data_IF_462789845212
#
_entry.id   IF_462789845212
#
_cell.length_a   1.000
_cell.length_b   1.000
_cell.length_c   1.000
_cell.angle_alpha   90.00
_cell.angle_beta   90.00
_cell.angle_gamma   90.00
#
_symmetry.space_group_name_H-M   'P 1'
#
loop_
_entity.id
_entity.type
_entity.pdbx_description
1 polymer ?
#
# COMPACT_ATOMS: atom_id res chain seq x y z
N UNK A 1 1.81 21.93 -10.62
CA UNK A 1 0.78 22.15 -9.65
C UNK A 1 0.96 21.68 -8.31
N UNK A 2 0.57 22.39 -7.26
CA UNK A 2 0.71 21.99 -5.71
C UNK A 2 -0.10 21.27 -5.41
N UNK A 3 0.67 20.21 -4.19
CA UNK A 3 -0.09 19.13 -3.66
C UNK A 3 -1.88 19.51 -3.54
N UNK A 4 -1.73 20.95 -2.34
CA UNK A 4 -3.12 21.02 -2.21
C UNK A 4 -4.29 21.25 -3.21
N UNK A 5 -3.54 21.13 -4.57
CA UNK A 5 -4.20 21.21 -5.97
C UNK A 5 -4.56 19.99 -6.39
N UNK A 6 -4.30 18.71 -5.89
CA UNK A 6 -4.43 17.82 -6.33
C UNK A 6 -6.50 16.80 -6.06
N UNK A 7 -6.63 16.65 -6.84
CA UNK A 7 -8.31 16.34 -7.52
C UNK A 7 -8.65 14.92 -6.61
N UNK A 8 -7.36 14.07 -6.65
CA UNK A 8 -7.51 12.94 -6.37
C UNK A 8 -7.15 12.10 -5.06
N UNK A 9 -7.94 11.74 -4.30
CA UNK A 9 -7.59 11.23 -2.75
C UNK A 9 -7.52 9.88 -2.44
N UNK A 10 -6.80 9.82 -1.52
CA UNK A 10 -6.59 8.06 -1.57
C UNK A 10 -6.02 7.64 0.11
N UNK A 11 -6.68 8.58 0.89
CA UNK A 11 -6.01 8.49 2.54
C UNK A 11 -6.73 7.12 2.91
N UNK A 12 -6.16 7.23 4.36
CA UNK A 12 -7.08 6.09 4.86
C UNK A 12 -8.66 5.85 5.07
N UNK A 13 -9.52 7.62 5.48
CA UNK A 13 -10.91 7.50 5.14
C UNK A 13 -11.11 7.03 4.08
N UNK A 14 -10.42 7.71 3.00
CA UNK A 14 -10.92 6.85 1.62
C UNK A 14 -11.29 5.39 1.68
N UNK A 15 -9.72 4.75 1.78
CA UNK A 15 -9.17 3.46 1.55
C UNK A 15 -9.83 2.25 2.36
N UNK A 16 -10.28 2.72 3.96
CA UNK A 16 -10.92 2.12 5.09
C UNK A 16 -12.74 1.86 4.15
N UNK A 17 -13.12 3.04 3.36
CA UNK A 17 -14.26 3.34 3.30
C UNK A 17 -14.51 2.34 2.31
N UNK A 18 -13.89 2.08 1.41
CA UNK A 18 -13.87 1.44 0.31
C UNK A 18 -13.71 -0.05 0.27
N UNK A 19 -13.12 -0.25 1.33
CA UNK A 19 -12.49 -1.42 1.43
C UNK A 19 -14.19 -2.31 2.52
N UNK A 20 -14.68 -1.52 2.79
CA UNK A 20 -15.82 -1.59 3.79
C UNK A 20 -17.20 -2.06 2.74
N UNK A 21 -16.96 -0.83 1.89
CA UNK A 21 -18.02 -1.44 0.82
C UNK A 21 -17.68 -2.39 0.34
N UNK A 22 -16.64 -3.80 -0.37
CA UNK A 22 -16.21 -5.01 -0.81
C UNK A 22 -16.35 -5.65 0.20
N UNK A 23 -15.82 -5.24 1.36
CA UNK A 23 -16.37 -6.41 2.00
C UNK A 23 -17.89 -6.77 2.35
N UNK A 24 -18.63 -5.92 2.53
CA UNK A 24 -20.50 -5.94 3.02
C UNK A 24 -20.76 -6.34 1.48
N UNK A 25 -20.36 -6.28 0.75
CA UNK A 25 -21.10 -6.45 -0.77
C UNK A 25 -20.35 -7.80 -0.99
N UNK A 26 -19.38 -8.41 -0.60
CA UNK A 26 -18.74 -10.28 -0.80
C UNK A 26 -17.88 -9.95 -2.51
N UNK A 27 -17.59 -8.80 -2.52
CA UNK A 27 -16.22 -8.32 -3.78
C UNK A 27 -15.21 -8.77 -3.55
N UNK A 28 -14.47 -9.42 -2.25
CA UNK A 28 -13.16 -9.97 -2.42
C UNK A 28 -13.46 -11.21 -2.69
N UNK A 29 -12.19 -12.34 -2.89
CA UNK A 29 -11.77 -13.21 -3.63
C UNK A 29 -11.64 -13.73 -2.34
N UNK A 30 -11.94 -15.28 -1.84
CA UNK A 30 -12.28 -16.25 -1.06
C UNK A 30 -10.23 -16.00 -0.66
N UNK A 31 -10.15 -16.01 0.93
CA UNK A 31 -8.78 -16.15 1.09
C UNK A 31 -8.42 -17.91 0.71
N UNK A 32 -7.22 -17.27 0.15
CA UNK A 32 -6.17 -18.49 0.25
C UNK A 32 -5.42 -18.83 1.44
N UNK A 33 -5.68 -19.63 2.29
CA UNK A 33 -4.71 -20.00 3.54
C UNK A 33 -3.86 -20.76 3.02
N UNK A 34 -3.21 -21.15 2.04
CA UNK A 34 -1.65 -21.65 1.79
C UNK A 34 -0.88 -20.45 0.99
N UNK A 35 -1.84 -19.26 0.70
CA UNK A 35 -0.84 -18.02 -0.43
C UNK A 35 -0.90 -16.82 0.06
N UNK A 36 -1.49 -16.70 1.43
CA UNK A 36 -1.63 -14.85 2.56
C UNK A 36 -0.05 -14.87 2.97
N UNK A 37 -0.04 -13.45 3.11
CA UNK A 37 1.03 -13.38 3.96
C UNK A 37 0.74 -13.52 5.54
N UNK A 38 1.01 -14.77 5.73
CA UNK A 38 0.89 -15.20 7.39
C UNK A 38 1.53 -14.10 8.41
N UNK A 39 2.38 -13.58 8.65
CA UNK A 39 3.10 -12.71 8.92
C UNK A 39 2.81 -11.63 9.50
N UNK A 40 2.26 -10.81 7.84
CA UNK A 40 1.72 -9.54 7.67
C UNK A 40 0.08 -9.63 8.47
N UNK A 41 -0.69 -11.13 8.28
CA UNK A 41 -2.16 -11.26 8.29
C UNK A 41 -2.44 -11.84 10.22
N UNK A 42 -0.87 -12.03 10.72
CA UNK A 42 -0.98 -12.81 11.85
C UNK A 42 -2.15 -13.14 12.31
N UNK A 43 -2.72 -13.10 13.26
CA UNK A 43 -3.90 -14.15 13.65
C UNK A 43 -5.21 -13.87 12.89
N UNK A 44 -5.20 -12.92 12.26
CA UNK A 44 -6.26 -12.57 11.29
C UNK A 44 -6.66 -13.41 10.32
N UNK A 45 -8.14 -14.20 10.48
CA UNK A 45 -9.15 -15.31 9.64
C UNK A 45 -9.76 -14.69 8.45
N UNK A 46 -10.22 -13.53 8.61
CA UNK A 46 -11.17 -12.80 7.56
C UNK A 46 -10.70 -11.34 7.50
N UNK A 47 -11.13 -10.77 6.35
CA UNK A 47 -11.10 -9.54 5.88
C UNK A 47 -11.38 -8.19 7.07
N UNK A 48 -12.54 -8.84 7.28
CA UNK A 48 -13.40 -8.16 8.45
C UNK A 48 -12.74 -7.85 9.80
N UNK A 49 -11.86 -9.29 10.14
CA UNK A 49 -11.46 -9.11 11.21
C UNK A 49 -9.98 -7.94 11.32
N UNK A 50 -9.48 -7.79 9.94
CA UNK A 50 -8.19 -7.15 9.73
C UNK A 50 -8.68 -5.45 9.88
N UNK A 51 -9.90 -5.22 9.21
CA UNK A 51 -10.51 -3.91 8.79
C UNK A 51 -11.06 -3.63 10.15
N UNK A 52 -11.21 -4.69 11.15
CA UNK A 52 -11.78 -4.18 12.47
C UNK A 52 -9.99 -3.36 13.35
N UNK A 53 -9.26 -4.31 13.07
CA UNK A 53 -7.69 -3.80 13.63
C UNK A 53 -7.23 -2.14 12.94
N UNK A 54 -7.33 -1.99 11.28
CA UNK A 54 -6.55 -0.97 10.55
C UNK A 54 -7.69 0.35 11.46
N UNK A 55 -9.05 -0.18 11.53
CA UNK A 55 -9.69 0.95 12.29
C UNK A 55 -9.34 2.01 13.35
N UNK A 56 -8.48 0.17 14.29
CA UNK A 56 -8.60 0.69 15.93
C UNK A 56 -7.49 0.78 15.65
N UNK A 57 -6.47 1.08 14.81
CA UNK A 57 -5.08 0.69 15.38
C UNK A 57 -4.07 2.06 14.05
N UNK A 58 -5.01 2.90 14.15
CA UNK A 58 -4.91 3.83 12.34
C UNK A 58 -3.68 4.67 12.71
N UNK A 59 -2.75 4.92 11.87
CA UNK A 59 -1.81 5.77 11.73
C UNK A 59 -1.59 7.25 11.25
N UNK A 60 -1.03 8.38 11.63
CA UNK A 60 -1.04 9.73 11.27
C UNK A 60 -0.61 9.31 10.49
N UNK A 61 -1.39 10.42 9.24
CA UNK A 61 -1.08 10.23 8.18
C UNK A 61 -0.27 11.55 7.57
N UNK A 62 1.08 11.74 6.76
CA UNK A 62 1.69 13.03 6.16
C UNK A 62 0.83 12.82 4.85
N UNK A 63 0.04 13.69 4.45
CA UNK A 63 -0.25 13.36 3.06
C UNK A 63 0.63 14.17 2.23
N UNK A 64 0.86 13.24 0.74
CA UNK A 64 1.99 13.28 -0.38
C UNK A 64 1.10 12.77 -1.45
N UNK A 65 1.37 13.21 -2.84
CA UNK A 65 0.76 12.56 -3.93
C UNK A 65 1.55 10.83 -3.69
N UNK A 66 0.82 9.79 -3.68
CA UNK A 66 0.90 8.85 -4.25
C UNK A 66 0.46 7.76 -5.47
N UNK A 67 1.42 7.17 -6.03
CA UNK A 67 0.65 6.38 -6.96
C UNK A 67 -0.55 5.49 -6.67
N UNK A 68 -0.39 5.18 -5.24
CA UNK A 68 -1.08 3.49 -4.78
C UNK A 68 -0.61 2.13 -5.25
N UNK A 69 -0.08 1.83 -5.84
CA UNK A 69 -0.07 0.73 -6.42
C UNK A 69 1.39 0.65 -6.98
N UNK A 70 2.61 0.91 -6.79
CA UNK A 70 3.73 1.16 -7.42
C UNK A 70 4.50 -0.11 -7.12
N UNK A 71 3.98 -0.45 -7.98
CA UNK A 71 4.85 -1.86 -8.05
C UNK A 71 5.75 -2.13 -10.08
N UNK A 72 6.47 -3.11 -10.30
CA UNK A 72 7.50 -3.31 -11.29
C UNK A 72 6.46 -3.78 -12.53
N UNK A 73 5.22 -3.97 -12.25
CA UNK A 73 4.52 -3.98 -13.34
C UNK A 73 3.67 -2.47 -13.98
N UNK A 74 3.91 -1.65 -12.98
CA UNK A 74 2.96 -0.74 -13.23
C UNK A 74 4.18 0.74 -13.37
N UNK A 75 5.91 0.27 -13.24
CA UNK A 75 6.40 1.31 -13.66
C UNK A 75 7.28 1.31 -14.48
N UNK A 76 7.45 1.82 -15.82
CA UNK A 76 7.95 1.66 -17.29
C UNK A 76 9.41 2.55 -17.59
N UNK A 77 10.51 2.10 -17.72
CA UNK A 77 11.33 3.08 -17.92
C UNK A 77 11.85 3.11 -19.42
N UNK A 78 11.81 4.02 -20.61
CA UNK A 78 11.84 3.86 -21.95
C UNK A 78 13.63 3.76 -21.87
N UNK A 79 13.79 3.86 -23.05
CA UNK A 79 15.62 3.66 -23.75
C UNK A 79 16.02 5.59 -23.57
N UNK A 80 15.45 6.45 -22.92
CA UNK A 80 15.68 7.65 -22.63
C UNK A 80 15.99 7.80 -21.51
N UNK A 81 15.81 6.58 -20.50
CA UNK A 81 16.04 7.05 -18.86
C UNK A 81 14.12 7.77 -18.66
N UNK A 82 13.35 7.99 -19.18
CA UNK A 82 11.84 8.59 -18.83
C UNK A 82 10.93 7.32 -18.32
N UNK A 83 10.51 8.31 -17.08
CA UNK A 83 9.84 7.18 -16.32
C UNK A 83 8.36 7.52 -16.62
N UNK A 84 7.31 6.18 -16.67
CA UNK A 84 6.27 6.40 -17.10
C UNK A 84 5.31 5.66 -16.17
N UNK A 85 4.08 6.08 -15.70
CA UNK A 85 3.54 5.06 -14.27
C UNK A 85 2.10 4.53 -15.14
N UNK A 86 1.73 3.87 -14.89
CA UNK A 86 0.31 3.27 -15.39
C UNK A 86 -0.57 2.56 -13.90
N UNK A 87 -1.67 2.33 -14.26
CA UNK A 87 -2.71 2.23 -13.36
C UNK A 87 -3.02 3.02 -12.09
N UNK A 88 -3.02 4.48 -12.35
CA UNK A 88 -3.44 5.42 -11.59
C UNK A 88 -5.02 5.24 -10.85
N UNK A 89 -5.65 3.97 -11.00
CA UNK A 89 -6.67 4.05 -10.11
C UNK A 89 -6.75 4.21 -8.67
N UNK A 90 -6.18 4.40 -8.10
CA UNK A 90 -5.65 4.20 -6.47
C UNK A 90 -5.04 5.19 -6.10
N UNK A 91 -4.24 6.92 -7.36
CA UNK A 91 -3.62 7.44 -7.41
C UNK A 91 -4.22 8.42 -6.46
N UNK A 92 -3.38 9.88 -5.56
CA UNK A 92 -3.84 10.31 -5.19
C UNK A 92 -2.92 11.09 -3.66
N UNK A 93 -3.67 11.93 -2.88
CA UNK A 93 -3.38 12.25 -2.01
C UNK A 93 -3.53 11.08 -0.33
N UNK A 94 -2.02 10.64 0.05
CA UNK A 94 -2.17 9.66 0.83
C UNK A 94 -1.02 9.84 1.40
N UNK A 95 -0.62 8.99 2.56
CA UNK A 95 0.22 8.76 3.42
C UNK A 95 1.65 8.31 2.35
N UNK A 96 2.80 8.91 2.36
CA UNK A 96 3.91 8.55 1.94
C UNK A 96 4.34 6.97 2.02
N UNK A 97 4.36 6.27 3.05
CA UNK A 97 4.06 5.11 3.58
C UNK A 97 3.11 3.73 2.61
N UNK A 98 2.57 4.56 2.17
CA UNK A 98 1.51 3.79 0.77
C UNK A 98 2.78 3.28 -0.59
N UNK A 99 3.41 4.18 -0.72
CA UNK A 99 4.53 3.75 -2.14
C UNK A 99 5.29 3.18 -1.54
N UNK A 100 6.19 3.83 -0.37
CA UNK A 100 7.30 3.10 0.40
C UNK A 100 6.89 1.59 0.51
N UNK A 101 5.70 1.07 1.29
CA UNK A 101 5.58 -0.12 1.44
C UNK A 101 5.52 -1.01 0.14
N UNK A 102 4.58 -0.37 -0.57
CA UNK A 102 4.66 -1.31 -2.24
C UNK A 102 6.70 -1.58 -2.73
N UNK A 103 6.94 -0.54 -2.91
CA UNK A 103 8.59 -0.47 -3.28
C UNK A 103 9.32 -1.62 -2.42
N UNK A 104 9.24 -1.23 -0.82
CA UNK A 104 9.74 -2.16 -0.40
C UNK A 104 9.55 -3.85 -0.51
N UNK A 105 8.11 -4.24 -0.39
CA UNK A 105 7.56 -5.09 -0.59
C UNK A 105 8.23 -5.91 -2.12
N UNK A 106 7.79 -5.55 -2.95
CA UNK A 106 8.52 -5.79 -4.81
C UNK A 106 9.57 -6.20 -4.14
N UNK A 107 10.75 -5.14 -3.71
CA UNK A 107 12.12 -5.46 -3.71
C UNK A 107 12.37 -6.68 -2.53
N UNK A 108 11.71 -6.85 -1.88
CA UNK A 108 12.11 -7.71 -0.95
C UNK A 108 11.02 -9.20 -1.73
N UNK A 109 10.65 -9.65 -3.02
CA UNK A 109 9.73 -10.60 -2.84
C UNK A 109 10.90 -10.90 -4.54
N UNK A 110 10.83 -9.69 -5.66
CA UNK A 110 11.62 -9.81 -6.78
C UNK A 110 13.18 -9.92 -6.84
N UNK A 111 13.78 -9.13 -6.06
CA UNK A 111 15.04 -9.00 -6.04
C UNK A 111 15.98 -9.45 -4.50
N UNK A 112 15.83 -9.43 -3.67
CA UNK A 112 16.00 -9.77 -2.44
C UNK A 112 16.04 -9.04 -1.43
N UNK A 113 15.82 -9.89 0.24
CA UNK A 113 15.71 -8.90 1.58
C UNK A 113 16.93 -7.86 2.00
N UNK A 114 17.33 -8.16 1.12
CA UNK A 114 18.79 -6.97 1.28
C UNK A 114 19.08 -5.99 0.84
N UNK A 115 18.59 -6.06 -0.39
CA UNK A 115 18.12 -4.91 -1.79
C UNK A 115 17.01 -4.03 -0.54
N UNK A 116 15.75 -4.49 -0.11
CA UNK A 116 14.76 -3.94 0.34
C UNK A 116 15.42 -3.52 1.60
N UNK A 117 16.20 -3.73 2.57
CA UNK A 117 17.49 -2.89 3.82
C UNK A 117 18.24 -1.72 3.35
N UNK A 118 18.86 -2.25 2.00
CA UNK A 118 19.67 -1.27 1.61
C UNK A 118 18.73 -0.06 0.71
N UNK A 119 17.18 -0.32 0.33
CA UNK A 119 15.99 1.33 0.09
C UNK A 119 15.67 1.68 0.74
N UNK A 120 15.61 1.14 2.25
CA UNK A 120 15.01 1.18 3.39
C UNK A 120 16.04 2.22 4.37
N UNK A 121 17.27 2.17 4.64
CA UNK A 121 18.62 2.78 5.09
C UNK A 121 18.39 3.99 4.50
N UNK A 122 18.06 3.75 3.10
CA UNK A 122 18.17 5.41 2.38
C UNK A 122 17.02 6.48 2.61
N UNK A 123 16.08 5.93 3.23
CA UNK A 123 15.14 6.76 3.61
C UNK A 123 15.28 7.38 4.29
N UNK A 124 14.88 8.86 4.84
CA UNK A 124 15.32 9.73 6.01
C UNK A 124 14.87 9.69 7.72
N UNK A 125 13.70 9.02 7.30
CA UNK A 125 12.79 8.29 8.59
C UNK A 125 12.12 7.38 8.20
N UNK A 126 12.44 5.61 8.47
CA UNK A 126 11.59 4.41 8.66
C UNK A 126 10.69 4.26 9.33
N UNK A 127 9.81 3.87 9.10
CA UNK A 127 8.46 4.00 9.41
C UNK A 127 7.75 2.27 9.33
N UNK A 128 8.44 1.23 10.73
CA UNK A 128 8.29 -0.13 10.45
C UNK A 128 6.01 -0.35 10.40
N UNK A 129 5.75 0.68 11.39
CA UNK A 129 3.96 0.52 11.44
C UNK A 129 3.38 1.33 10.59
N UNK A 130 3.86 2.13 10.28
CA UNK A 130 3.11 2.63 8.77
C UNK A 130 3.38 1.32 7.46
N UNK A 131 4.60 1.04 7.55
CA UNK A 131 4.48 -0.27 6.28
C UNK A 131 3.86 -0.89 6.72
N UNK A 132 3.44 -1.99 7.78
CA UNK A 132 2.80 -3.21 7.65
C UNK A 132 1.43 -2.41 7.94
N UNK A 133 0.63 -1.40 8.43
CA UNK A 133 -0.67 -1.10 8.29
C UNK A 133 -0.88 -0.46 6.85
N UNK A 134 -0.39 -0.18 6.01
CA UNK A 134 -0.41 0.38 4.80
C UNK A 134 -0.18 -1.36 3.70
N UNK A 135 0.43 -2.22 4.16
CA UNK A 135 0.47 -3.58 3.69
C UNK A 135 -0.91 -4.12 4.03
N UNK A 136 -1.25 -4.16 5.25
CA UNK A 136 -2.64 -4.66 5.44
C UNK A 136 -3.79 -3.91 5.12
N UNK A 137 -3.74 -2.88 4.70
CA UNK A 137 -4.77 -2.17 4.23
C UNK A 137 -4.96 -2.36 2.45
N UNK A 138 -4.20 -2.81 1.91
CA UNK A 138 -3.89 -3.32 0.25
C UNK A 138 -4.52 -4.92 0.38
N UNK A 139 -4.36 -5.42 1.38
CA UNK A 139 -5.28 -6.44 1.90
C UNK A 139 -6.80 -6.93 1.45
N UNK A 140 -7.29 -6.02 1.51
CA UNK A 140 -8.49 -5.19 1.70
C UNK A 140 -9.37 -4.77 0.36
N UNK A 141 -8.89 -5.14 -0.51
CA UNK A 141 -9.29 -4.74 -1.96
C UNK A 141 -9.06 -5.60 -2.91
#
# INVERSE_FOLDING_TARGET
VAIIDCPFISNIDHRLKESKFFIDNQLLDDIDQDDFDAELWGDHKTYLSLWNELTETRVEERLVFSHGDITDSNIFIDKFNEIYFLDLGRAGLADEFVDISFVERCLREDASEETAKIFLKHLKNDRPDKRNYFLKLDELN
#
